data_IF_132237464996
#
_entry.id   IF_132237464996
#
_cell.length_a   1.000
_cell.length_b   1.000
_cell.length_c   1.000
_cell.angle_alpha   90.00
_cell.angle_beta   90.00
_cell.angle_gamma   90.00
#
_symmetry.space_group_name_H-M   'P 1'
#
loop_
_entity.id
_entity.type
_entity.pdbx_description
1 polymer ?
#
# COMPACT_ATOMS: atom_id res chain seq x y z
N UNK A 1 20.86 18.15 19.17
CA UNK A 1 19.88 19.32 19.10
C UNK A 1 19.05 19.48 17.77
N UNK A 2 19.05 18.44 16.44
CA UNK A 2 18.67 18.37 15.57
C UNK A 2 17.54 17.70 15.50
N UNK A 3 17.51 16.73 16.12
CA UNK A 3 16.53 15.58 16.39
C UNK A 3 15.47 16.07 17.49
N UNK A 4 15.68 17.02 18.19
CA UNK A 4 14.52 17.64 19.40
C UNK A 4 13.83 18.64 18.75
N UNK A 5 14.75 19.37 17.68
CA UNK A 5 14.12 20.95 17.33
C UNK A 5 12.72 20.08 15.62
N UNK A 6 13.32 18.63 15.05
CA UNK A 6 12.38 18.09 14.60
C UNK A 6 10.96 17.54 14.94
N UNK A 7 11.66 17.15 16.14
CA UNK A 7 9.85 16.13 17.14
C UNK A 7 9.22 16.88 17.06
N UNK A 8 9.91 18.33 17.98
CA UNK A 8 8.95 19.53 18.48
C UNK A 8 8.32 20.28 17.17
N UNK A 9 8.93 20.55 15.82
CA UNK A 9 8.50 20.76 14.96
C UNK A 9 7.46 20.06 14.30
N UNK A 10 6.92 18.95 14.28
CA UNK A 10 6.40 17.49 13.99
C UNK A 10 4.68 17.60 14.91
N UNK A 11 5.36 17.71 16.08
CA UNK A 11 4.00 18.12 17.21
C UNK A 11 3.27 19.00 16.86
N UNK A 12 4.01 19.99 16.65
CA UNK A 12 3.20 21.13 16.15
C UNK A 12 2.02 21.36 15.31
N UNK A 13 2.62 20.78 14.22
CA UNK A 13 2.29 20.48 12.80
C UNK A 13 1.06 19.49 13.09
N UNK A 14 1.52 18.36 13.77
CA UNK A 14 -0.13 17.30 14.32
C UNK A 14 -0.78 18.12 15.15
N UNK A 15 -0.71 18.44 16.28
CA UNK A 15 -1.65 19.53 16.84
C UNK A 15 -2.89 20.19 15.75
N UNK A 16 -2.69 20.59 14.38
CA UNK A 16 -3.06 21.00 13.67
C UNK A 16 -4.26 20.32 12.72
N UNK A 17 -4.10 18.96 12.73
CA UNK A 17 -4.12 17.97 11.89
C UNK A 17 -5.78 17.87 12.68
N UNK A 18 -7.13 18.24 11.65
CA UNK A 18 -8.38 17.71 12.73
C UNK A 18 -9.17 16.79 11.11
N UNK A 19 -8.23 16.47 10.44
CA UNK A 19 -8.88 15.72 9.28
C UNK A 19 -8.11 14.47 8.39
N UNK A 20 -8.43 13.27 8.02
CA UNK A 20 -7.45 12.55 7.19
C UNK A 20 -6.63 13.08 6.32
N UNK A 21 -7.43 13.86 4.98
CA UNK A 21 -6.90 15.05 4.15
C UNK A 21 -5.74 15.34 4.95
N UNK A 22 -5.84 16.91 5.70
CA UNK A 22 -4.73 17.36 6.26
C UNK A 22 -3.47 16.66 6.83
N UNK A 23 -3.74 15.15 7.55
CA UNK A 23 -3.00 14.19 7.79
C UNK A 23 -1.80 13.99 6.39
N UNK A 24 -2.91 13.49 5.35
CA UNK A 24 -2.29 13.27 4.25
C UNK A 24 -1.40 14.18 3.27
N UNK A 25 -1.86 15.34 3.47
CA UNK A 25 -0.94 16.29 3.16
C UNK A 25 0.30 16.51 4.00
N UNK A 26 0.26 16.38 5.42
CA UNK A 26 1.58 16.46 5.51
C UNK A 26 2.12 15.49 5.70
N UNK A 27 1.96 14.29 5.29
CA UNK A 27 2.40 12.84 4.75
C UNK A 27 3.27 13.05 3.31
N UNK A 28 2.44 13.70 2.86
CA UNK A 28 3.13 13.63 1.04
C UNK A 28 3.87 14.33 1.39
N UNK A 29 4.58 15.85 2.26
CA UNK A 29 5.63 16.82 2.30
C UNK A 29 7.17 15.74 2.95
N UNK A 30 6.39 15.23 4.36
CA UNK A 30 7.59 13.86 4.38
C UNK A 30 8.01 13.19 3.52
N UNK A 31 7.40 12.47 2.89
CA UNK A 31 7.87 12.08 1.55
C UNK A 31 8.51 12.44 0.66
N UNK A 32 8.20 13.51 -0.09
CA UNK A 32 9.05 14.71 -0.27
C UNK A 32 10.03 15.19 -0.23
N UNK A 33 10.24 15.35 1.06
CA UNK A 33 11.89 15.50 2.21
C UNK A 33 12.46 14.20 2.07
N UNK A 34 11.96 13.04 2.26
CA UNK A 34 12.79 12.03 2.11
C UNK A 34 13.32 11.55 0.44
N UNK A 35 12.23 11.87 -0.43
CA UNK A 35 12.72 11.22 -1.94
C UNK A 35 14.12 12.27 -1.99
N UNK A 36 13.48 13.71 -1.55
CA UNK A 36 14.63 14.49 -2.09
C UNK A 36 16.02 14.70 -0.99
N UNK A 37 16.25 14.02 -0.15
CA UNK A 37 17.10 13.96 0.60
C UNK A 37 18.23 12.63 0.41
N UNK A 38 17.05 10.94 0.08
CA UNK A 38 17.59 9.80 0.55
C UNK A 38 17.29 9.49 -0.83
N UNK A 39 16.99 9.90 -2.50
CA UNK A 39 16.96 9.04 -3.36
C UNK A 39 17.24 10.26 -4.53
N UNK A 40 18.32 9.70 -5.25
CA UNK A 40 19.01 10.36 -6.45
C UNK A 40 18.09 10.67 -7.33
N UNK A 41 17.55 9.47 -8.01
CA UNK A 41 16.93 9.40 -8.96
C UNK A 41 15.08 8.34 -8.90
N UNK A 42 14.35 9.40 -8.80
CA UNK A 42 12.61 9.15 -8.70
C UNK A 42 11.98 9.06 -9.97
N UNK A 43 11.92 8.16 -10.91
CA UNK A 43 11.47 8.04 -11.82
C UNK A 43 9.75 7.53 -11.97
N UNK A 44 8.89 8.15 -12.46
CA UNK A 44 7.56 7.56 -12.38
C UNK A 44 7.31 7.41 -14.13
N UNK A 45 6.52 6.55 -14.72
CA UNK A 45 6.10 6.68 -16.12
C UNK A 45 4.67 5.98 -16.04
N UNK A 46 3.99 5.92 -17.07
CA UNK A 46 2.64 5.26 -17.04
C UNK A 46 1.43 5.74 -17.42
N UNK A 47 1.72 6.78 -16.22
CA UNK A 47 0.47 8.01 -15.56
C UNK A 47 -0.27 8.55 -16.67
N UNK A 48 0.36 9.03 -17.85
CA UNK A 48 -1.03 9.45 -18.78
C UNK A 48 -1.80 7.86 -19.48
N UNK A 49 -1.45 6.82 -18.99
CA UNK A 49 -2.57 5.67 -19.28
C UNK A 49 -3.87 5.39 -17.96
N UNK A 50 -4.03 6.42 -16.84
CA UNK A 50 -4.98 6.42 -16.05
C UNK A 50 -5.05 7.92 -15.65
N UNK A 51 -6.25 7.85 -15.74
CA UNK A 51 -7.23 9.51 -15.80
C UNK A 51 -7.62 9.62 -14.15
N UNK A 52 -7.44 11.02 -13.75
CA UNK A 52 -7.50 11.49 -12.31
C UNK A 52 -8.93 11.07 -11.49
N UNK A 53 -9.84 11.65 -12.40
CA UNK A 53 -11.43 10.98 -12.18
C UNK A 53 -11.59 9.65 -12.31
N UNK A 54 -11.14 8.62 -12.22
CA UNK A 54 -11.10 6.98 -12.08
C UNK A 54 -10.71 6.82 -11.06
N UNK A 55 -11.19 5.78 -10.62
CA UNK A 55 -10.74 4.60 -9.55
C UNK A 55 -10.13 3.81 -9.90
N UNK A 56 -9.20 3.14 -9.02
CA UNK A 56 -8.82 1.73 -9.99
C UNK A 56 -8.25 0.99 -8.63
N UNK A 57 -8.17 -0.49 -9.43
CA UNK A 57 -7.29 -1.58 -7.86
C UNK A 57 -5.91 -1.55 -8.86
N UNK A 58 -5.01 -0.99 -8.08
CA UNK A 58 -3.84 -0.78 -8.77
C UNK A 58 -3.31 -2.36 -7.61
N UNK A 59 -2.35 -2.96 -8.65
CA UNK A 59 -1.73 -4.30 -8.16
C UNK A 59 -0.15 -3.90 -8.02
N UNK A 60 0.89 -4.19 -7.37
CA UNK A 60 2.11 -4.17 -7.45
C UNK A 60 2.74 -5.58 -6.89
N UNK A 61 4.48 -5.49 -7.40
CA UNK A 61 4.76 -6.54 -6.99
C UNK A 61 5.65 -5.94 -5.36
N UNK A 62 6.04 -6.22 -4.81
CA UNK A 62 5.95 -6.16 -3.33
C UNK A 62 7.62 -6.28 -2.85
N UNK A 63 8.41 -5.18 -2.70
CA UNK A 63 9.88 -5.31 -2.43
C UNK A 63 9.90 -4.67 -0.69
N UNK A 64 9.20 -3.30 -0.40
CA UNK A 64 9.23 -2.96 0.89
C UNK A 64 7.94 -2.49 1.28
N UNK A 65 7.61 -3.27 2.99
CA UNK A 65 6.71 -2.60 3.37
C UNK A 65 5.73 -1.37 3.80
N UNK A 66 6.57 -0.68 4.14
CA UNK A 66 6.57 0.71 4.20
C UNK A 66 6.93 1.69 2.94
N UNK A 67 8.02 1.41 1.93
CA UNK A 67 7.88 2.59 0.84
C UNK A 67 7.37 2.06 -0.34
N UNK A 68 7.43 1.13 -0.52
CA UNK A 68 6.05 0.63 -1.85
C UNK A 68 4.89 1.75 -1.77
N UNK A 69 3.66 1.19 -0.93
CA UNK A 69 2.62 2.37 -0.69
C UNK A 69 2.69 3.62 -0.56
N UNK A 70 3.87 4.12 0.00
CA UNK A 70 4.59 5.85 0.43
C UNK A 70 4.74 6.01 -0.93
N UNK A 71 5.60 5.46 -1.37
CA UNK A 71 6.24 5.96 -3.14
C UNK A 71 5.01 6.37 -4.15
N UNK A 72 3.96 5.21 -4.18
CA UNK A 72 3.29 4.96 -4.94
C UNK A 72 2.22 6.09 -4.53
N UNK A 73 1.37 6.40 -3.64
CA UNK A 73 0.48 7.09 -3.41
C UNK A 73 1.34 8.49 -3.73
N UNK A 74 2.60 8.88 -2.94
CA UNK A 74 3.23 10.07 -3.45
C UNK A 74 3.00 10.07 -5.01
N UNK A 75 3.54 9.25 -6.17
CA UNK A 75 3.85 9.29 -7.00
C UNK A 75 2.14 10.05 -7.94
N UNK A 76 0.98 9.12 -7.72
CA UNK A 76 -0.19 9.24 -7.87
C UNK A 76 -0.52 10.42 -7.67
N UNK A 77 -0.23 10.97 -6.43
CA UNK A 77 -1.07 12.03 -5.97
C UNK A 77 0.03 13.44 -6.71
N UNK A 78 1.35 13.43 -6.60
CA UNK A 78 1.65 14.66 -7.53
C UNK A 78 1.24 14.51 -9.33
N UNK A 79 0.69 13.86 -10.10
CA UNK A 79 -0.31 13.59 -11.22
C UNK A 79 -1.58 14.14 -10.87
N UNK A 80 -2.20 14.76 -9.84
CA UNK A 80 -3.56 15.15 -9.87
C UNK A 80 -4.76 13.90 -9.47
N UNK A 81 -4.43 12.62 -9.12
CA UNK A 81 -4.88 11.73 -8.00
C UNK A 81 -5.05 11.78 -6.55
N UNK A 82 -6.43 11.31 -6.37
CA UNK A 82 -6.34 10.88 -4.55
C UNK A 82 -5.21 10.19 -4.26
N UNK A 83 -5.24 10.11 -3.03
CA UNK A 83 -4.19 8.99 -2.52
C UNK A 83 -5.28 7.71 -2.25
N UNK A 84 -4.67 6.45 -2.17
CA UNK A 84 -5.17 5.42 -2.76
C UNK A 84 -5.48 4.75 -1.12
N UNK A 85 -6.63 3.59 -1.13
CA UNK A 85 -6.64 2.81 -0.13
C UNK A 85 -5.70 1.81 0.45
N UNK A 86 -5.06 1.41 1.47
CA UNK A 86 -3.83 0.75 1.31
C UNK A 86 -4.10 -1.32 1.97
N UNK A 87 -4.16 -1.97 1.16
CA UNK A 87 -4.30 -3.01 1.97
C UNK A 87 -3.09 -3.81 2.62
N UNK A 88 -3.32 -4.56 3.76
CA UNK A 88 -2.23 -4.68 4.81
C UNK A 88 -2.48 -5.70 5.11
N UNK A 89 -1.78 -6.92 6.06
CA UNK A 89 -1.68 -7.85 6.48
C UNK A 89 -1.98 -7.86 7.82
N UNK A 90 -2.75 -8.40 8.53
CA UNK A 90 -2.88 -8.92 10.08
C UNK A 90 -1.56 -8.82 10.59
N UNK A 91 -0.65 -9.44 10.34
CA UNK A 91 0.89 -9.31 11.15
C UNK A 91 1.27 -8.12 11.21
N UNK A 92 0.97 -7.13 10.61
CA UNK A 92 2.10 -5.90 10.83
C UNK A 92 1.17 -5.15 12.09
N UNK A 93 0.25 -5.27 12.49
CA UNK A 93 -0.55 -4.70 13.65
C UNK A 93 -0.12 -5.63 15.00
N UNK A 94 0.87 -5.12 15.69
CA UNK A 94 0.87 -5.19 16.59
C UNK A 94 0.73 -4.67 18.23
N UNK A 95 1.00 -3.06 17.62
CA UNK A 95 0.37 -2.08 18.96
C UNK A 95 -0.42 -1.25 18.52
N UNK A 96 -1.76 -0.82 19.59
CA UNK A 96 -2.64 -0.12 18.61
C UNK A 96 -2.41 1.24 18.01
N UNK A 97 -1.37 1.78 18.60
CA UNK A 97 -0.46 2.88 17.73
C UNK A 97 -0.45 2.97 16.63
N UNK A 98 0.14 1.56 16.33
CA UNK A 98 0.90 1.46 14.82
C UNK A 98 -0.76 0.82 13.61
N UNK A 99 -1.76 0.43 14.74
CA UNK A 99 -3.18 0.94 14.26
C UNK A 99 -3.86 1.63 13.43
N UNK A 100 -3.86 2.83 14.61
CA UNK A 100 -4.04 4.13 14.17
C UNK A 100 -3.48 4.69 13.23
N UNK A 101 -2.06 4.64 13.26
CA UNK A 101 -1.10 5.44 11.88
C UNK A 101 -1.38 5.05 10.59
N UNK A 102 -1.75 3.25 10.73
CA UNK A 102 -2.45 2.64 9.24
C UNK A 102 -3.56 3.28 9.27
N UNK A 103 -4.22 3.62 10.18
CA UNK A 103 -6.14 4.59 9.85
C UNK A 103 -6.07 5.35 8.80
N UNK A 104 -4.64 6.39 9.48
CA UNK A 104 -5.05 7.59 8.88
C UNK A 104 -4.05 7.65 7.44
N UNK A 105 -3.39 6.51 7.32
CA UNK A 105 -2.85 6.24 5.56
C UNK A 105 -4.13 5.60 4.85
N UNK A 106 -5.18 5.67 5.52
CA UNK A 106 -6.20 4.98 4.80
C UNK A 106 -6.02 3.47 4.54
N UNK A 107 -5.50 2.74 5.51
CA UNK A 107 -4.74 1.21 5.45
C UNK A 107 -5.96 0.53 5.93
N UNK A 108 -6.12 -0.48 5.39
CA UNK A 108 -7.26 -1.64 5.75
C UNK A 108 -6.75 -2.50 6.03
N UNK A 109 -7.47 -3.59 7.11
CA UNK A 109 -6.80 -5.03 7.18
C UNK A 109 -7.23 -5.99 6.23
N UNK A 110 -6.39 -7.30 5.63
CA UNK A 110 -7.07 -8.33 5.23
C UNK A 110 -6.08 -9.26 6.05
N UNK A 111 -7.36 -9.75 7.23
CA UNK A 111 -7.34 -10.86 8.32
C UNK A 111 -7.08 -12.07 7.58
N UNK A 112 -5.87 -12.56 7.50
CA UNK A 112 -5.70 -14.55 6.94
C UNK A 112 -5.42 -15.03 7.94
N UNK A 113 -5.18 -14.82 9.44
CA UNK A 113 -5.16 -15.50 10.18
C UNK A 113 -6.36 -15.75 10.96
N UNK A 114 -6.81 -16.85 11.96
CA UNK A 114 -7.99 -17.05 12.53
C UNK A 114 -8.39 -18.41 13.08
N UNK A 115 -9.25 -19.07 13.75
CA UNK A 115 -9.31 -20.46 14.07
C UNK A 115 -9.99 -21.10 13.68
N UNK A 116 -10.87 -20.80 12.50
CA UNK A 116 -11.56 -21.53 11.53
C UNK A 116 -11.06 -21.16 10.23
N UNK A 117 -11.43 -22.49 9.63
CA UNK A 117 -11.46 -21.92 7.42
C UNK A 117 -12.53 -20.99 7.67
N UNK A 118 -13.73 -21.27 8.32
CA UNK A 118 -15.21 -20.38 8.50
C UNK A 118 -14.95 -18.78 8.87
N UNK A 119 -13.83 -18.74 9.67
CA UNK A 119 -13.75 -17.37 10.02
C UNK A 119 -12.22 -16.80 9.06
N UNK A 120 -11.69 -17.26 8.66
CA UNK A 120 -10.73 -16.97 7.50
C UNK A 120 -11.56 -16.28 6.66
N UNK A 121 -12.69 -17.62 5.90
CA UNK A 121 -13.26 -17.11 4.50
C UNK A 121 -13.90 -16.16 4.63
N UNK A 122 -14.86 -15.23 5.87
CA UNK A 122 -15.62 -14.52 6.33
C UNK A 122 -14.71 -12.95 6.16
N UNK A 123 -13.22 -13.41 6.71
CA UNK A 123 -12.56 -12.12 7.01
C UNK A 123 -12.26 -11.97 5.66
N UNK A 124 -11.60 -12.49 4.58
CA UNK A 124 -11.81 -12.46 3.17
C UNK A 124 -12.96 -12.38 2.21
N UNK A 125 -14.18 -12.24 2.90
CA UNK A 125 -14.96 -12.29 2.11
C UNK A 125 -15.14 -10.57 2.46
N UNK A 126 -15.14 -10.25 3.78
CA UNK A 126 -15.38 -8.81 4.07
C UNK A 126 -14.35 -7.83 3.23
N UNK A 127 -12.77 -8.28 3.17
CA UNK A 127 -11.98 -7.67 2.20
C UNK A 127 -12.03 -7.00 1.28
N UNK A 128 -12.52 -8.55 0.40
CA UNK A 128 -13.17 -8.26 -1.16
C UNK A 128 -14.31 -7.52 -0.84
N UNK A 129 -15.33 -7.50 0.00
CA UNK A 129 -16.49 -6.53 -0.23
C UNK A 129 -16.17 -5.16 -0.31
N UNK A 130 -15.02 -5.06 0.79
CA UNK A 130 -14.61 -3.47 1.21
C UNK A 130 -14.07 -2.99 -0.39
N UNK A 131 -13.05 -3.72 -0.86
CA UNK A 131 -12.40 -3.42 -2.35
C UNK A 131 -13.30 -2.37 -3.26
N UNK A 132 -14.56 -4.02 -3.51
CA UNK A 132 -15.48 -3.61 -4.36
C UNK A 132 -16.28 -2.18 -3.84
N UNK A 133 -16.72 -1.88 -2.70
CA UNK A 133 -17.38 -1.37 -2.05
C UNK A 133 -16.73 -0.08 -2.52
N UNK A 134 -15.51 0.36 -1.88
CA UNK A 134 -14.27 1.32 -2.09
C UNK A 134 -14.44 1.96 -3.77
N UNK A 135 -14.00 0.82 -4.49
CA UNK A 135 -13.84 1.47 -6.27
C UNK A 135 -15.20 1.93 -6.43
N UNK A 136 -16.36 1.27 -6.40
CA UNK A 136 -17.08 0.96 -7.31
C UNK A 136 -18.38 1.72 -6.49
N UNK A 137 -18.51 2.08 -5.03
CA UNK A 137 -19.51 3.03 -4.38
C UNK A 137 -18.82 4.27 -3.81
N UNK A 138 -18.06 3.95 -3.26
CA UNK A 138 -16.85 5.51 -3.13
C UNK A 138 -16.58 6.23 -3.70
N UNK A 139 -16.05 5.79 -4.87
CA UNK A 139 -15.11 6.21 -5.64
C UNK A 139 -13.90 6.55 -5.20
N UNK A 140 -13.28 5.16 -4.79
CA UNK A 140 -12.14 5.89 -3.94
C UNK A 140 -11.20 4.47 -4.94
N UNK A 141 -9.85 4.38 -5.08
CA UNK A 141 -8.57 3.68 -5.60
C UNK A 141 -8.71 2.91 -4.73
N UNK A 142 -7.54 1.59 -4.51
CA UNK A 142 -6.88 0.50 -3.71
C UNK A 142 -5.88 0.60 -4.06
N UNK A 143 -4.95 -0.17 -3.40
CA UNK A 143 -3.82 -0.54 -4.07
C UNK A 143 -3.60 -2.11 -3.00
N UNK A 144 -3.23 -2.82 -3.58
CA UNK A 144 -3.00 -4.32 -3.28
C UNK A 144 -1.65 -4.93 -3.87
N UNK A 145 -0.38 -5.58 -3.11
CA UNK A 145 0.47 -6.35 -3.36
C UNK A 145 -0.36 -7.35 -4.20
N UNK A 146 0.46 -7.92 -5.06
CA UNK A 146 0.63 -9.00 -6.09
C UNK A 146 0.58 -10.71 -5.15
N UNK A 147 1.13 -10.24 -3.96
CA UNK A 147 1.30 -11.34 -2.97
C UNK A 147 1.33 -11.08 -1.68
N UNK A 148 1.39 -12.42 -1.19
CA UNK A 148 1.60 -12.38 0.61
C UNK A 148 3.00 -12.38 0.86
N UNK A 149 3.47 -11.03 1.70
CA UNK A 149 4.75 -11.21 1.56
C UNK A 149 6.19 -10.56 0.09
N UNK A 150 6.96 -9.69 0.80
CA UNK A 150 7.85 -9.29 0.24
C UNK A 150 8.53 -10.71 -0.72
N UNK A 151 8.97 -10.27 -1.97
CA UNK A 151 9.97 -11.26 -3.02
C UNK A 151 11.34 -11.21 -2.73
N UNK A 152 11.62 -12.23 -1.96
CA UNK A 152 13.12 -12.73 -1.25
C UNK A 152 14.11 -12.91 -2.35
N UNK A 153 13.40 -13.17 -3.27
CA UNK A 153 14.18 -14.12 -4.15
C UNK A 153 14.55 -13.41 -5.92
N UNK A 154 13.94 -12.23 -6.06
CA UNK A 154 13.38 -11.32 -6.73
C UNK A 154 12.33 -11.57 -8.10
N UNK A 155 11.92 -12.74 -7.69
CA UNK A 155 10.68 -13.45 -8.22
C UNK A 155 9.82 -13.02 -8.29
N UNK A 156 9.26 -11.71 -9.28
CA UNK A 156 7.58 -11.08 -8.79
C UNK A 156 6.59 -12.28 -9.75
N UNK A 157 5.86 -12.63 -9.06
CA UNK A 157 4.62 -13.54 -9.64
C UNK A 157 3.48 -13.39 -9.11
N UNK A 158 2.77 -13.08 -9.37
CA UNK A 158 1.10 -12.77 -8.94
C UNK A 158 0.82 -14.31 -8.42
N UNK A 159 0.17 -14.05 -7.13
CA UNK A 159 -0.27 -15.18 -6.62
C UNK A 159 -2.00 -14.80 -6.69
N UNK A 160 -2.20 -16.30 -7.43
CA UNK A 160 -3.29 -16.54 -8.10
C UNK A 160 -4.55 -16.40 -6.64
N UNK A 161 -4.21 -16.65 -5.55
CA UNK A 161 -5.22 -16.44 -4.11
C UNK A 161 -5.90 -15.56 -3.82
N UNK A 162 -4.27 -13.81 -4.16
CA UNK A 162 -4.75 -12.52 -4.25
C UNK A 162 -6.27 -11.97 -5.32
N UNK A 163 -6.45 -12.47 -6.60
CA UNK A 163 -6.91 -12.66 -7.32
C UNK A 163 -8.57 -13.29 -7.12
N UNK A 164 -8.38 -14.42 -6.71
CA UNK A 164 -9.38 -15.11 -6.58
C UNK A 164 -10.01 -14.10 -4.75
N UNK A 165 -9.08 -13.85 -3.79
CA UNK A 165 -9.79 -13.20 -2.80
C UNK A 165 -10.91 -12.32 -3.23
N UNK A 166 -9.91 -11.13 -3.84
CA UNK A 166 -10.31 -10.08 -4.70
C UNK A 166 -11.96 -10.37 -5.49
N UNK A 167 -12.26 -11.42 -5.95
CA UNK A 167 -13.47 -11.58 -6.87
C UNK A 167 -14.40 -12.45 -5.56
N UNK A 168 -14.01 -12.77 -4.46
CA UNK A 168 -15.02 -13.11 -3.28
C UNK A 168 -16.20 -12.94 -3.32
N UNK A 169 -16.19 -11.26 -3.09
CA UNK A 169 -17.83 -10.73 -2.80
C UNK A 169 -18.52 -10.99 -4.34
N UNK A 170 -18.29 -10.67 -5.50
CA UNK A 170 -18.86 -10.63 -6.61
C UNK A 170 -19.37 -11.98 -7.12
N UNK A 171 -18.69 -13.43 -6.60
CA UNK A 171 -18.63 -14.59 -7.61
C UNK A 171 -19.86 -15.33 -7.97
N UNK A 172 -21.02 -14.75 -7.06
CA UNK A 172 -22.51 -15.14 -7.45
C UNK A 172 -23.01 -14.04 -8.13
N UNK A 173 -22.55 -12.82 -8.42
CA UNK A 173 -23.36 -11.74 -9.01
C UNK A 173 -22.70 -11.45 -10.48
N UNK A 174 -21.26 -11.96 -10.70
CA UNK A 174 -21.01 -11.61 -12.18
C UNK A 174 -19.57 -12.53 -12.53
N UNK A 175 -19.22 -12.83 -13.58
CA UNK A 175 -18.46 -13.32 -14.40
C UNK A 175 -17.05 -12.41 -13.51
N UNK A 176 -15.74 -13.40 -13.38
CA UNK A 176 -14.63 -12.56 -12.86
C UNK A 176 -13.94 -11.78 -13.83
N UNK A 177 -14.45 -11.63 -15.18
CA UNK A 177 -13.78 -10.80 -16.27
C UNK A 177 -14.48 -9.21 -15.85
N UNK A 178 -15.73 -9.67 -15.90
CA UNK A 178 -16.72 -8.40 -16.00
C UNK A 178 -16.65 -7.80 -14.47
N UNK A 179 -16.47 -8.45 -13.57
CA UNK A 179 -15.85 -7.72 -12.22
C UNK A 179 -14.34 -7.04 -12.65
N UNK A 180 -13.74 -7.56 -12.86
CA UNK A 180 -12.34 -7.28 -13.09
C UNK A 180 -12.00 -6.06 -13.97
N UNK A 181 -12.85 -6.16 -15.13
CA UNK A 181 -12.95 -4.69 -15.75
C UNK A 181 -13.75 -3.81 -15.14
N UNK A 182 -14.86 -3.90 -14.49
CA UNK A 182 -15.55 -2.92 -13.33
C UNK A 182 -14.04 -2.25 -12.51
N UNK A 183 -13.54 -3.12 -11.98
CA UNK A 183 -12.27 -2.87 -11.33
C UNK A 183 -11.37 -1.86 -11.47
N UNK A 184 -11.25 -1.82 -12.80
CA UNK A 184 -10.41 -1.52 -13.58
C UNK A 184 -8.82 -1.30 -13.21
N UNK A 185 -8.44 -2.48 -12.83
CA UNK A 185 -7.09 -3.24 -12.38
C UNK A 185 -5.96 -2.48 -13.48
N UNK A 186 -5.08 -1.97 -12.80
CA UNK A 186 -3.63 -1.35 -13.05
C UNK A 186 -2.37 -2.12 -12.47
N UNK A 187 -1.90 -2.68 -13.30
CA UNK A 187 -0.67 -3.90 -12.65
C UNK A 187 1.03 -2.42 -13.04
N UNK A 188 1.24 -2.65 -11.56
CA UNK A 188 2.13 -1.77 -11.02
C UNK A 188 3.56 -2.30 -11.05
N UNK A 189 4.38 -2.11 -11.40
CA UNK A 189 6.00 -2.63 -11.52
C UNK A 189 6.87 -1.24 -10.38
N UNK A 190 7.07 -2.23 -9.06
CA UNK A 190 8.00 -0.89 -8.16
C UNK A 190 9.36 -1.60 -8.52
N UNK A 191 10.62 -0.56 -8.62
CA UNK A 191 12.06 -1.13 -9.23
C UNK A 191 13.31 -0.15 -8.09
N UNK A 192 13.93 -0.58 -7.33
CA UNK A 192 14.81 -0.14 -6.65
C UNK A 192 15.89 0.09 -6.88
N UNK A 193 17.39 0.61 -6.69
CA UNK A 193 18.34 0.04 -7.45
C UNK A 193 18.93 -0.55 -6.47
N UNK A 194 18.92 -0.33 -4.79
CA UNK A 194 19.23 -1.38 -4.01
C UNK A 194 17.76 -2.32 -3.69
N UNK A 195 17.95 -3.16 -3.53
CA UNK A 195 16.49 -4.03 -3.29
C UNK A 195 16.50 -4.06 -2.02
N UNK A 196 15.66 -3.66 -0.86
CA UNK A 196 15.46 -3.43 0.28
C UNK A 196 15.51 -4.75 1.34
N UNK A 197 15.18 -6.01 0.54
CA UNK A 197 15.17 -7.07 0.87
C UNK A 197 16.83 -6.91 0.72
N UNK A 198 17.16 -7.58 -0.35
CA UNK A 198 18.58 -8.09 -0.58
C UNK A 198 19.64 -7.39 -0.23
N UNK A 199 19.46 -5.94 0.44
CA UNK A 199 20.56 -5.46 1.20
C UNK A 199 20.67 -5.86 2.80
N UNK A 200 19.09 -6.15 3.39
CA UNK A 200 19.25 -6.52 4.90
C UNK A 200 19.53 -8.24 4.57
N UNK A 201 19.93 -8.90 3.98
CA UNK A 201 20.49 -10.12 3.55
C UNK A 201 21.91 -10.18 3.46
N UNK A 202 22.56 -9.15 2.33
CA UNK A 202 23.81 -8.90 2.11
C UNK A 202 24.28 -8.38 3.36
N UNK A 203 23.85 -7.60 4.72
CA UNK A 203 24.96 -7.03 5.05
C UNK A 203 25.28 -8.35 6.87
N UNK A 204 24.09 -9.05 7.25
CA UNK A 204 24.10 -9.89 7.70
C UNK A 204 25.54 -10.74 8.00
N UNK A 205 25.94 -11.37 6.59
CA UNK A 205 27.02 -12.26 6.85
C UNK A 205 28.87 -11.19 6.68
N UNK A 206 28.49 -9.93 6.09
CA UNK A 206 29.73 -9.33 6.43
C UNK A 206 29.79 -8.63 7.89
N UNK A 207 29.31 -8.78 8.60
CA UNK A 207 29.49 -8.04 9.67
C UNK A 207 29.89 -9.15 10.98
N UNK A 208 30.27 -10.20 10.55
CA UNK A 208 30.89 -11.52 11.51
C UNK A 208 32.64 -11.00 10.94
N UNK A 209 32.81 -10.71 12.48
CA UNK A 209 34.54 -9.86 12.64
C UNK A 209 35.16 -11.65 12.11
N UNK A 210 36.39 -11.03 11.46
CA UNK A 210 37.54 -12.45 11.09
C UNK A 210 38.14 -12.67 12.05
#
# INVERSE_FOLDING_TARGET
ASDVYKRQYMLRQIKNIYSVDAYQLLYEKLIKDMISSKIDNFNVSGMNNIEPEQNYLFISNHRDITLDPALLNYAIFQHGHKTFNIAIGDNLIKDSWVSDLMRLNKSFIIKRSGNSKKEIYKSLKLASEFIGNKILNSHESVWIAQRQGRAKDGIDATDTSILKMIYLSAKKDMSIGEYFNKLKIVPISLSYEIDPVSYTHLTLPTMLPV
#
